data_IF_490625657130
#
_entry.id   IF_490625657130
#
_cell.length_a   1.000
_cell.length_b   1.000
_cell.length_c   1.000
_cell.angle_alpha   90.00
_cell.angle_beta   90.00
_cell.angle_gamma   90.00
#
_symmetry.space_group_name_H-M   'P 1'
#
loop_
_entity.id
_entity.type
_entity.pdbx_description
1 polymer ?
#
# COMPACT_ATOMS: atom_id res chain seq x y z
N UNK A 1 0.73 12.39 -13.32
CA UNK A 1 1.18 10.75 -13.71
C UNK A 1 2.43 10.80 -14.36
N UNK A 2 3.43 9.90 -13.25
CA UNK A 2 4.58 9.46 -13.88
C UNK A 2 4.54 8.00 -14.62
N UNK A 3 5.02 7.89 -15.77
CA UNK A 3 5.36 6.39 -15.88
C UNK A 3 6.83 6.27 -16.00
N UNK A 4 7.34 5.25 -15.66
CA UNK A 4 8.57 4.78 -15.62
C UNK A 4 8.79 3.20 -16.15
N UNK A 5 9.86 3.08 -16.84
CA UNK A 5 10.07 1.30 -17.49
C UNK A 5 10.46 0.73 -16.92
N UNK A 6 9.88 -0.69 -16.85
CA UNK A 6 10.59 -1.87 -15.93
C UNK A 6 12.09 -1.89 -16.31
N UNK A 7 13.10 -2.35 -15.35
CA UNK A 7 14.17 -2.47 -15.62
C UNK A 7 14.08 -4.19 -16.51
N UNK A 8 15.22 -4.35 -17.26
CA UNK A 8 14.66 -5.57 -18.61
C UNK A 8 15.27 -6.94 -17.22
N UNK A 9 16.06 -6.61 -16.24
CA UNK A 9 16.45 -7.50 -15.24
C UNK A 9 15.19 -7.85 -14.94
N UNK A 10 13.79 -7.64 -14.76
CA UNK A 10 12.82 -7.75 -14.11
C UNK A 10 11.84 -8.27 -14.75
N UNK A 11 12.14 -9.01 -16.28
CA UNK A 11 10.99 -9.00 -17.40
C UNK A 11 10.30 -10.70 -17.56
N UNK A 12 11.39 -11.80 -16.74
CA UNK A 12 10.62 -13.20 -16.52
C UNK A 12 10.05 -12.75 -14.97
N UNK A 13 9.94 -12.01 -14.08
CA UNK A 13 9.48 -12.03 -12.51
C UNK A 13 8.43 -11.31 -12.25
N UNK A 14 7.79 -11.85 -12.04
CA UNK A 14 6.56 -10.77 -10.93
C UNK A 14 7.59 -10.06 -9.99
N UNK A 15 6.98 -8.81 -10.10
CA UNK A 15 7.69 -7.88 -8.84
C UNK A 15 6.52 -7.72 -7.62
N UNK A 16 6.79 -8.44 -7.16
CA UNK A 16 6.47 -8.10 -5.56
C UNK A 16 6.27 -6.63 -5.14
N UNK A 17 5.49 -5.79 -4.51
CA UNK A 17 5.81 -4.65 -3.87
C UNK A 17 5.67 -4.63 -3.04
N UNK A 18 6.81 -3.63 -2.39
CA UNK A 18 7.11 -3.17 -0.71
C UNK A 18 7.08 -2.03 0.16
N UNK A 19 6.84 -1.36 -0.54
CA UNK A 19 6.37 0.20 -0.11
C UNK A 19 6.90 1.22 -0.93
N UNK A 20 6.96 2.38 -0.72
CA UNK A 20 7.12 3.89 -1.09
C UNK A 20 7.66 4.66 0.55
N UNK A 21 8.78 5.26 -0.09
CA UNK A 21 9.62 6.24 1.20
C UNK A 21 10.20 7.29 0.99
N UNK A 22 9.59 8.46 1.19
CA UNK A 22 10.09 9.38 0.34
C UNK A 22 9.78 9.75 -1.12
N UNK A 23 10.78 9.88 -1.61
CA UNK A 23 10.71 9.89 -2.78
C UNK A 23 10.93 8.45 -3.96
N UNK A 24 11.20 7.38 -3.15
CA UNK A 24 11.86 6.51 -3.72
C UNK A 24 10.39 4.92 -3.61
N UNK A 25 10.43 4.40 -4.71
CA UNK A 25 9.44 2.90 -4.78
C UNK A 25 10.32 1.59 -4.81
N UNK A 26 10.13 1.07 -3.84
CA UNK A 26 10.68 -0.59 -3.68
C UNK A 26 10.26 -1.52 -3.80
N UNK A 27 10.75 -2.01 -4.66
CA UNK A 27 10.19 -3.84 -5.22
C UNK A 27 11.11 -4.57 -5.63
N UNK A 28 10.82 -6.06 -4.81
CA UNK A 28 11.45 -6.92 -5.33
C UNK A 28 10.86 -8.33 -6.21
N UNK A 29 11.80 -8.70 -7.13
CA UNK A 29 10.96 -9.69 -8.39
C UNK A 29 10.94 -10.83 -7.59
N UNK A 30 10.07 -11.85 -7.96
CA UNK A 30 9.84 -12.94 -6.81
C UNK A 30 10.61 -14.18 -8.10
N UNK A 31 12.12 -14.09 -7.19
CA UNK A 31 12.96 -15.39 -7.83
C UNK A 31 12.66 -16.54 -6.76
N UNK A 32 13.39 -17.97 -6.82
CA UNK A 32 13.68 -18.99 -6.59
C UNK A 32 14.84 -19.22 -6.02
N UNK A 33 15.57 -18.33 -6.78
CA UNK A 33 17.27 -18.86 -6.15
C UNK A 33 17.98 -17.70 -5.35
N UNK A 34 17.08 -16.37 -5.12
CA UNK A 34 17.73 -15.23 -4.53
C UNK A 34 16.79 -14.12 -3.50
N UNK A 35 16.66 -13.77 -3.01
CA UNK A 35 16.57 -12.13 -2.02
C UNK A 35 17.32 -11.16 -2.98
N UNK A 36 16.06 -10.62 -3.72
CA UNK A 36 16.88 -9.01 -4.26
C UNK A 36 15.53 -8.24 -4.14
N UNK A 37 16.49 -6.69 -3.62
CA UNK A 37 15.50 -5.06 -3.48
C UNK A 37 15.92 -4.66 -4.19
N UNK A 38 15.28 -4.02 -5.03
CA UNK A 38 15.32 -2.77 -5.88
C UNK A 38 14.77 -1.65 -5.67
N UNK A 39 15.18 -0.48 -5.83
CA UNK A 39 14.59 0.85 -5.92
C UNK A 39 14.99 1.91 -6.72
N UNK A 40 13.75 2.80 -7.36
CA UNK A 40 14.19 3.89 -8.11
C UNK A 40 13.35 5.29 -7.55
N UNK A 41 14.57 6.55 -7.56
CA UNK A 41 13.87 8.07 -7.49
C UNK A 41 12.73 8.18 -8.11
N UNK A 42 11.38 8.36 -7.67
CA UNK A 42 10.40 8.76 -8.32
C UNK A 42 10.43 10.41 -8.53
N UNK A 43 10.92 10.87 -7.87
CA UNK A 43 11.51 12.73 -7.72
C UNK A 43 12.46 13.38 -8.72
N UNK A 44 13.03 12.38 -9.20
CA UNK A 44 14.26 12.52 -10.55
C UNK A 44 13.74 13.47 -11.28
N UNK A 45 14.17 14.26 -11.91
CA UNK A 45 13.64 15.04 -13.35
C UNK A 45 14.78 14.38 -14.86
N UNK A 46 14.73 13.50 -15.12
CA UNK A 46 15.78 12.96 -15.65
C UNK A 46 15.45 11.19 -16.51
N UNK A 47 16.56 10.92 -16.73
CA UNK A 47 16.25 9.20 -16.94
C UNK A 47 16.20 8.83 -15.24
N UNK A 48 15.79 7.93 -14.95
CA UNK A 48 15.45 6.87 -13.74
C UNK A 48 15.77 5.49 -13.49
N UNK A 49 17.01 5.58 -13.13
CA UNK A 49 17.96 4.30 -12.97
C UNK A 49 17.05 3.35 -12.14
N UNK A 50 16.77 1.86 -12.28
CA UNK A 50 16.53 0.63 -10.89
C UNK A 50 18.17 0.66 -10.40
N UNK A 51 18.06 1.17 -8.98
CA UNK A 51 18.94 0.65 -8.03
C UNK A 51 18.87 -0.40 -7.66
N UNK A 52 19.70 -1.66 -7.04
CA UNK A 52 19.17 -2.86 -6.68
C UNK A 52 20.08 -2.56 -5.04
N UNK A 53 19.61 -2.52 -4.12
CA UNK A 53 20.31 -2.22 -2.78
C UNK A 53 20.42 -3.77 -1.95
N UNK A 54 19.84 -4.92 -2.31
CA UNK A 54 20.17 -5.81 -1.82
C UNK A 54 20.20 -7.31 -2.43
N UNK A 55 20.79 -8.28 -2.69
CA UNK A 55 21.14 -9.04 -3.55
C UNK A 55 21.97 -9.92 -2.28
N UNK A 56 20.90 -11.36 -2.15
CA UNK A 56 21.50 -12.79 -0.92
C UNK A 56 20.85 -13.63 -1.48
N UNK A 57 22.00 -14.56 -2.36
CA UNK A 57 21.43 -15.92 -2.87
C UNK A 57 20.86 -16.82 -2.04
N UNK A 58 20.12 -17.66 -2.55
CA UNK A 58 19.62 -18.72 -1.79
C UNK A 58 19.90 -20.06 -2.29
N UNK A 59 19.95 -21.33 -1.74
CA UNK A 59 20.06 -22.77 -2.61
C UNK A 59 18.36 -22.67 -3.29
N UNK A 60 17.90 -22.46 -2.47
CA UNK A 60 16.23 -22.25 -2.77
C UNK A 60 15.43 -21.39 -1.93
N UNK A 61 14.86 -20.23 -2.65
CA UNK A 61 13.83 -19.54 -2.03
C UNK A 61 12.57 -19.64 -1.87
N UNK A 62 12.04 -20.69 -1.02
CA UNK A 62 10.49 -20.48 -1.43
C UNK A 62 9.70 -19.30 -1.03
N UNK A 63 10.06 -19.20 0.07
CA UNK A 63 8.66 -17.90 0.39
C UNK A 63 9.35 -16.12 0.77
N UNK A 64 8.67 -15.22 0.57
CA UNK A 64 9.59 -14.07 1.26
C UNK A 64 8.08 -13.22 1.04
N UNK A 65 7.73 -12.65 2.33
CA UNK A 65 6.88 -11.58 2.98
C UNK A 65 7.61 -10.21 2.66
N UNK A 66 7.34 -8.96 2.72
CA UNK A 66 7.47 -7.86 2.67
C UNK A 66 7.10 -6.95 3.44
N UNK A 67 7.70 -6.16 4.79
CA UNK A 67 7.21 -4.92 4.86
C UNK A 67 7.90 -3.88 4.98
N UNK A 68 7.46 -2.84 4.68
CA UNK A 68 8.17 -1.32 5.03
C UNK A 68 7.66 -0.60 6.18
N UNK A 69 8.92 -0.34 6.76
CA UNK A 69 8.62 0.31 8.34
C UNK A 69 9.56 1.91 7.73
N UNK A 70 8.39 2.53 7.87
CA UNK A 70 8.68 3.96 7.07
C UNK A 70 9.08 5.18 8.20
N UNK A 71 8.70 4.70 9.53
CA UNK A 71 9.29 5.41 11.01
C UNK A 71 10.55 4.97 10.85
N UNK A 72 11.20 4.23 10.98
CA UNK A 72 12.71 3.40 11.63
C UNK A 72 13.46 3.29 10.42
N UNK A 73 12.70 3.70 8.95
CA UNK A 73 13.63 3.69 7.70
C UNK A 73 13.87 2.11 7.23
N UNK A 74 13.45 0.68 7.58
CA UNK A 74 13.54 -0.28 7.38
C UNK A 74 12.73 -0.94 6.44
N UNK A 75 13.47 -2.17 6.20
CA UNK A 75 12.58 -2.98 5.09
C UNK A 75 12.63 -4.51 5.77
N UNK A 76 11.34 -4.70 6.05
CA UNK A 76 11.48 -6.67 6.82
C UNK A 76 11.26 -7.52 5.73
N UNK A 77 11.88 -8.39 5.72
CA UNK A 77 11.70 -9.33 4.61
C UNK A 77 11.57 -11.07 5.29
N UNK A 78 10.70 -11.46 5.98
CA UNK A 78 10.58 -12.89 6.23
C UNK A 78 10.44 -13.93 5.27
N UNK A 79 11.99 -14.44 5.52
CA UNK A 79 11.97 -15.38 4.33
C UNK A 79 11.93 -17.07 4.88
N UNK A 80 11.28 -18.12 3.96
CA UNK A 80 11.65 -19.16 4.44
C UNK A 80 12.37 -19.83 2.93
N UNK A 81 13.53 -20.39 3.49
CA UNK A 81 14.50 -21.35 2.59
C UNK A 81 16.10 -21.64 2.74
N UNK A 82 16.55 -22.29 1.83
CA UNK A 82 17.80 -22.89 1.58
C UNK A 82 18.77 -21.76 1.92
N UNK A 83 19.65 -21.51 2.56
CA UNK A 83 20.53 -20.77 2.77
C UNK A 83 22.10 -20.97 2.09
N UNK A 84 22.57 -20.43 0.90
CA UNK A 84 23.66 -20.64 0.29
C UNK A 84 24.74 -21.04 1.47
N UNK A 85 25.67 -22.08 1.11
CA UNK A 85 26.61 -23.00 2.32
C UNK A 85 26.23 -22.74 4.07
N UNK A 86 24.96 -22.95 4.29
CA UNK A 86 24.60 -22.54 5.95
C UNK A 86 23.65 -23.86 6.64
N UNK A 87 23.02 -24.31 5.68
CA UNK A 87 21.71 -25.26 5.70
C UNK A 87 21.45 -26.12 4.70
N UNK A 88 21.47 -27.57 4.88
CA UNK A 88 20.47 -28.56 3.99
C UNK A 88 19.58 -28.18 4.06
N UNK A 89 18.56 -27.58 5.50
CA UNK A 89 17.00 -27.52 5.50
C UNK A 89 16.77 -26.40 5.32
N UNK A 90 15.48 -26.00 4.70
CA UNK A 90 14.87 -25.25 4.91
C UNK A 90 14.81 -24.31 6.56
N UNK A 91 15.25 -22.76 6.50
CA UNK A 91 14.99 -22.48 7.74
C UNK A 91 14.25 -20.87 7.28
N UNK A 92 13.66 -20.50 8.51
CA UNK A 92 13.10 -19.22 8.81
C UNK A 92 14.11 -18.30 9.37
N UNK A 93 14.05 -16.97 8.49
CA UNK A 93 14.71 -16.18 8.85
C UNK A 93 13.88 -14.52 8.51
N UNK A 94 14.11 -13.35 9.58
CA UNK A 94 13.86 -12.32 9.44
C UNK A 94 14.93 -11.52 8.89
N UNK A 95 14.72 -10.91 7.64
CA UNK A 95 15.75 -9.65 7.42
C UNK A 95 15.79 -8.11 7.60
N UNK A 96 16.18 -7.45 8.26
CA UNK A 96 15.96 -5.94 8.93
C UNK A 96 16.79 -5.53 8.10
N UNK A 97 16.49 -4.72 6.95
CA UNK A 97 17.40 -3.89 5.49
C UNK A 97 16.93 -2.38 6.07
N UNK A 98 18.12 -1.59 6.28
CA UNK A 98 17.91 -0.33 6.42
C UNK A 98 18.06 0.16 4.99
N UNK A 99 17.20 1.31 4.46
CA UNK A 99 17.12 2.52 3.66
C UNK A 99 17.67 3.59 3.71
N UNK A 100 18.35 4.20 2.73
CA UNK A 100 18.39 3.43 1.55
C UNK A 100 19.82 2.68 1.25
N UNK A 101 20.68 2.58 2.22
CA UNK A 101 21.99 1.78 2.42
C UNK A 101 21.80 0.17 2.03
N UNK A 102 20.66 -0.03 1.76
CA UNK A 102 20.91 -1.66 1.93
C UNK A 102 21.85 -2.53 2.95
N UNK A 103 22.33 -2.05 3.85
CA UNK A 103 23.13 -2.77 5.18
C UNK A 103 21.67 -3.56 5.47
N UNK A 104 21.96 -5.24 6.20
CA UNK A 104 21.13 -5.67 6.68
C UNK A 104 21.29 -6.27 7.99
N UNK A 105 20.77 -6.66 8.55
CA UNK A 105 20.75 -7.82 9.49
C UNK A 105 20.26 -8.73 9.52
N UNK A 106 19.86 -10.34 9.76
CA UNK A 106 19.18 -11.42 9.86
C UNK A 106 18.53 -12.11 11.12
N UNK A 107 18.08 -12.12 11.60
CA UNK A 107 17.45 -12.36 12.76
C UNK A 107 17.17 -14.11 12.22
N UNK A 108 17.67 -14.97 12.81
CA UNK A 108 17.11 -16.09 13.08
C UNK A 108 15.68 -16.46 14.12
N UNK A 109 15.05 -17.11 13.79
CA UNK A 109 13.68 -17.89 14.39
C UNK A 109 14.10 -17.96 15.93
N UNK A 110 13.68 -17.65 16.92
CA UNK A 110 13.94 -18.03 17.96
C UNK A 110 12.90 -19.25 18.58
N UNK A 111 13.55 -20.48 18.63
CA UNK A 111 13.95 -22.09 19.26
C UNK A 111 11.92 -22.04 20.26
N UNK A 112 11.93 -21.42 21.11
CA UNK A 112 11.20 -20.91 21.75
C UNK A 112 9.30 -20.68 20.81
N UNK A 113 9.53 -20.00 19.45
CA UNK A 113 8.65 -19.78 18.76
C UNK A 113 8.62 -20.85 17.69
N UNK A 114 9.22 -21.46 17.51
CA UNK A 114 9.23 -22.72 16.34
C UNK A 114 7.83 -23.34 16.44
N UNK A 115 6.73 -23.82 17.32
CA UNK A 115 6.12 -24.31 17.76
C UNK A 115 4.86 -23.75 17.26
N UNK A 116 4.87 -22.39 17.17
CA UNK A 116 3.70 -21.61 16.57
C UNK A 116 3.85 -20.98 15.29
N UNK A 117 5.08 -21.37 14.62
CA UNK A 117 4.83 -21.22 13.11
C UNK A 117 4.93 -23.08 12.42
N UNK A 118 4.73 -24.15 13.29
CA UNK A 118 4.53 -25.21 12.97
C UNK A 118 2.75 -25.57 12.81
N UNK A 119 2.54 -24.84 14.13
CA UNK A 119 1.05 -25.13 14.70
C UNK A 119 0.04 -24.73 14.18
N UNK A 120 0.46 -22.88 13.89
CA UNK A 120 -0.46 -22.06 13.95
C UNK A 120 -0.28 -20.91 12.96
N UNK A 121 0.96 -20.61 12.47
CA UNK A 121 0.80 -19.89 11.29
C UNK A 121 1.18 -20.49 9.70
N UNK A 122 -0.07 -20.12 9.23
CA UNK A 122 -0.08 -20.43 7.86
C UNK A 122 0.44 -19.83 6.80
N UNK A 123 1.74 -20.05 6.32
CA UNK A 123 2.18 -19.45 5.52
C UNK A 123 2.38 -18.89 4.26
N UNK A 124 1.23 -19.59 3.92
CA UNK A 124 0.58 -19.40 2.57
C UNK A 124 -0.60 -17.95 2.71
N UNK A 125 -1.11 -17.76 3.62
CA UNK A 125 -1.91 -16.65 3.98
C UNK A 125 -1.28 -15.78 4.53
N UNK A 126 -0.15 -15.75 5.53
CA UNK A 126 0.09 -14.61 6.55
C UNK A 126 0.54 -13.48 5.48
N UNK A 127 0.25 -12.19 5.93
CA UNK A 127 1.24 -11.16 5.43
C UNK A 127 1.19 -10.55 6.73
N UNK A 128 3.06 -10.31 6.08
CA UNK A 128 3.76 -9.54 7.02
C UNK A 128 3.44 -7.74 6.49
N UNK A 129 3.38 -7.30 8.21
CA UNK A 129 2.86 -5.98 7.81
C UNK A 129 3.42 -4.77 9.42
N UNK A 130 3.84 -3.44 8.81
CA UNK A 130 4.42 -2.69 9.65
C UNK A 130 3.32 -1.56 9.96
N UNK A 131 3.45 -0.93 11.42
CA UNK A 131 2.88 0.21 11.67
C UNK A 131 3.32 0.79 13.24
N UNK A 132 3.56 2.20 12.25
CA UNK A 132 4.39 2.89 13.52
C UNK A 132 5.17 1.96 14.14
N UNK A 133 6.32 1.68 13.39
CA UNK A 133 7.64 0.81 13.91
C UNK A 133 6.94 -0.38 14.60
N UNK A 134 5.92 -1.08 14.65
CA UNK A 134 5.98 -2.07 14.81
C UNK A 134 5.49 -3.31 13.81
N UNK A 135 6.27 -4.32 13.93
CA UNK A 135 6.71 -5.68 12.96
C UNK A 135 5.29 -6.77 13.30
N UNK A 136 4.51 -6.86 12.85
CA UNK A 136 3.17 -7.69 12.76
C UNK A 136 3.17 -8.80 11.32
N UNK A 137 2.11 -10.02 11.99
CA UNK A 137 1.74 -10.68 10.98
C UNK A 137 0.27 -11.15 11.05
N UNK A 138 -0.19 -11.36 10.34
CA UNK A 138 -2.02 -11.43 10.60
C UNK A 138 -2.20 -12.68 9.47
N UNK A 139 -3.59 -13.47 9.50
CA UNK A 139 -4.13 -14.42 8.21
C UNK A 139 -5.23 -13.45 7.73
N UNK A 140 -4.85 -12.85 6.71
CA UNK A 140 -5.57 -12.30 6.15
C UNK A 140 -7.15 -12.68 5.09
N UNK A 141 -6.86 -14.26 5.25
CA UNK A 141 -7.83 -15.31 4.63
C UNK A 141 -8.97 -15.43 5.85
N UNK A 142 -9.04 -14.98 6.91
CA UNK A 142 -10.14 -14.91 7.72
C UNK A 142 -11.15 -14.36 7.54
N UNK A 143 -11.79 -14.53 6.51
CA UNK A 143 -13.21 -13.19 6.61
C UNK A 143 -14.15 -13.65 7.67
N UNK A 144 -14.62 -14.58 8.25
CA UNK A 144 -15.53 -15.31 9.81
C UNK A 144 -14.51 -16.05 10.02
N UNK A 145 -14.76 -16.13 11.70
CA UNK A 145 -14.11 -17.01 12.87
C UNK A 145 -12.90 -15.75 13.38
N UNK A 146 -12.27 -16.49 14.82
CA UNK A 146 -11.04 -15.67 15.19
C UNK A 146 -9.91 -15.35 13.99
N UNK A 147 -9.27 -14.06 14.16
CA UNK A 147 -8.43 -13.37 13.59
C UNK A 147 -7.00 -14.16 14.59
N UNK A 148 -6.39 -14.92 13.83
CA UNK A 148 -4.95 -15.09 14.15
C UNK A 148 -3.96 -13.34 13.70
N UNK A 149 -3.21 -12.48 15.06
CA UNK A 149 -2.31 -11.53 14.79
C UNK A 149 -0.98 -12.09 15.48
N UNK A 150 0.03 -11.99 15.45
CA UNK A 150 1.32 -11.68 15.77
C UNK A 150 1.98 -10.66 16.03
N UNK A 151 2.21 -10.47 16.65
CA UNK A 151 3.59 -9.34 17.10
C UNK A 151 4.99 -9.89 16.87
N UNK A 152 5.81 -9.22 15.98
CA UNK A 152 7.28 -9.83 16.18
C UNK A 152 7.89 -9.30 16.78
N UNK A 153 8.39 -10.01 17.95
CA UNK A 153 9.66 -9.49 18.61
C UNK A 153 10.96 -9.76 18.19
N UNK A 154 11.70 -8.57 18.43
CA UNK A 154 13.44 -8.90 17.84
C UNK A 154 14.24 -8.07 18.96
N UNK A 155 15.03 -9.73 19.35
CA UNK A 155 15.96 -9.57 19.91
C UNK A 155 17.59 -9.02 19.15
N UNK A 156 17.34 -7.65 19.27
CA UNK A 156 19.26 -7.13 19.06
C UNK A 156 20.63 -7.97 19.12
N UNK A 157 20.19 -8.33 20.27
CA UNK A 157 21.65 -9.25 21.26
C UNK A 157 21.83 -10.22 20.79
N UNK A 158 20.77 -11.19 20.38
CA UNK A 158 21.01 -12.57 20.09
C UNK A 158 20.51 -12.62 18.89
N UNK A 159 20.23 -11.49 18.09
CA UNK A 159 19.88 -12.03 16.65
C UNK A 159 18.89 -12.43 16.38
N UNK A 160 18.07 -12.65 17.17
CA UNK A 160 16.37 -13.52 16.62
C UNK A 160 15.21 -13.11 16.75
N UNK A 161 14.39 -13.44 16.31
CA UNK A 161 13.48 -12.83 16.30
C UNK A 161 11.86 -14.11 16.70
N UNK A 162 11.22 -13.77 17.38
CA UNK A 162 10.06 -14.47 18.36
C UNK A 162 8.33 -13.85 17.77
N UNK A 163 7.84 -14.36 18.14
CA UNK A 163 6.18 -14.25 17.89
C UNK A 163 5.28 -14.21 19.24
N UNK A 164 4.78 -12.76 19.35
CA UNK A 164 3.46 -13.12 20.65
C UNK A 164 2.56 -13.08 19.99
N UNK A 165 1.39 -13.99 19.83
CA UNK A 165 0.08 -14.27 19.31
C UNK A 165 -0.30 -13.69 20.23
N UNK A 166 -1.48 -13.26 19.39
CA UNK A 166 -3.06 -12.78 20.19
C UNK A 166 -3.84 -12.81 19.27
N UNK A 167 -5.09 -13.46 20.02
CA UNK A 167 -6.38 -14.30 18.72
C UNK A 167 -7.57 -13.35 19.02
N UNK A 168 -7.92 -12.58 17.94
CA UNK A 168 -8.89 -11.73 18.24
C UNK A 168 -10.49 -12.28 18.06
N UNK A 169 -11.19 -12.41 18.60
CA UNK A 169 -12.62 -13.26 18.69
C UNK A 169 -13.15 -12.49 17.21
N UNK A 170 -14.10 -13.28 16.79
CA UNK A 170 -15.10 -12.87 16.07
C UNK A 170 -16.57 -12.15 16.94
N UNK A 171 -17.12 -11.17 15.75
CA UNK A 171 -17.94 -10.40 16.01
C UNK A 171 -19.16 -11.61 16.69
N UNK A 172 -19.49 -11.49 17.42
CA UNK A 172 -20.43 -12.26 18.35
C UNK A 172 -22.41 -12.57 17.92
N UNK A 173 -22.29 -11.65 17.13
CA UNK A 173 -23.92 -11.37 16.60
C UNK A 173 -24.17 -11.58 15.59
N UNK A 174 -23.81 -11.92 14.42
CA UNK A 174 -24.04 -11.88 12.83
C UNK A 174 -23.81 -10.95 11.99
N UNK A 175 -23.74 -10.11 10.91
CA UNK A 175 -23.94 -11.26 9.72
C UNK A 175 -22.35 -11.85 8.76
N UNK A 176 -22.74 -12.45 8.10
CA UNK A 176 -21.41 -12.53 7.38
C UNK A 176 -20.77 -12.02 6.90
N UNK A 177 -19.67 -11.68 7.05
CA UNK A 177 -18.29 -10.65 6.74
C UNK A 177 -17.95 -10.92 5.10
N UNK A 178 -18.03 -10.52 4.25
CA UNK A 178 -18.26 -10.53 2.68
C UNK A 178 -16.22 -10.14 1.93
N UNK A 179 -15.64 -9.63 2.96
CA UNK A 179 -14.37 -9.00 3.16
C UNK A 179 -13.55 -9.63 3.96
N UNK A 180 -12.26 -9.88 3.17
CA UNK A 180 -10.97 -9.71 3.93
C UNK A 180 -11.09 -8.76 5.53
N UNK A 181 -10.15 -9.09 6.56
CA UNK A 181 -10.14 -8.21 7.54
C UNK A 181 -8.73 -7.22 6.78
N UNK A 182 -9.15 -5.89 7.48
CA UNK A 182 -8.59 -4.77 7.32
C UNK A 182 -7.12 -4.50 8.96
N UNK A 183 -5.95 -4.43 8.82
CA UNK A 183 -5.12 -4.23 9.87
C UNK A 183 -4.97 -2.29 9.55
N UNK A 184 -5.97 -1.62 10.17
CA UNK A 184 -5.42 -0.16 10.21
C UNK A 184 -4.33 0.59 10.90
N UNK A 185 -4.10 0.03 12.04
CA UNK A 185 -3.08 0.03 13.23
C UNK A 185 -2.54 -1.02 13.62
N UNK A 186 -1.46 -1.73 13.63
CA UNK A 186 -1.11 -3.22 14.11
C UNK A 186 -0.58 -2.46 15.79
N UNK A 187 0.26 -1.51 15.94
CA UNK A 187 0.27 -0.98 16.98
C UNK A 187 -1.01 -1.11 18.25
N UNK A 188 -1.90 -0.70 17.64
CA UNK A 188 -3.10 -0.75 18.68
C UNK A 188 -4.28 -1.99 17.92
N UNK A 189 -3.61 -2.74 17.43
CA UNK A 189 -4.76 -3.58 16.62
C UNK A 189 -5.89 -3.29 16.63
N UNK A 190 -6.02 -1.94 15.47
CA UNK A 190 -6.92 -1.38 15.36
C UNK A 190 -7.80 -2.50 13.39
N UNK A 191 -8.44 -3.64 14.04
CA UNK A 191 -9.02 -4.39 12.73
C UNK A 191 -10.37 -3.93 12.33
N UNK A 192 -10.62 -3.70 11.14
CA UNK A 192 -11.95 -3.95 10.39
C UNK A 192 -12.42 -4.58 9.69
N UNK A 193 -13.46 -5.07 9.97
CA UNK A 193 -14.27 -6.18 9.08
C UNK A 193 -15.69 -5.22 8.42
N UNK A 194 -15.95 -5.75 7.69
CA UNK A 194 -16.87 -4.86 6.55
C UNK A 194 -18.15 -6.13 6.48
N UNK A 195 -19.58 -5.71 6.76
CA UNK A 195 -20.47 -7.15 6.54
C UNK A 195 -20.80 -6.85 5.49
N UNK A 196 -21.76 -8.16 5.02
CA UNK A 196 -22.16 -8.50 3.85
C UNK A 196 -23.30 -6.73 3.59
N UNK A 197 -23.83 -6.44 4.33
CA UNK A 197 -25.00 -5.78 4.33
C UNK A 197 -23.91 -4.14 4.47
N UNK A 198 -22.55 -3.87 4.21
CA UNK A 198 -21.93 -2.73 4.40
C UNK A 198 -21.72 -2.17 5.61
N UNK A 199 -21.76 -2.52 6.82
CA UNK A 199 -21.98 -2.37 7.85
C UNK A 199 -20.07 -2.22 8.13
N UNK A 200 -19.67 -1.13 9.12
CA UNK A 200 -18.39 -1.42 9.36
C UNK A 200 -18.05 -1.59 10.84
N UNK A 201 -17.19 -2.54 11.50
CA UNK A 201 -16.75 -2.85 12.69
C UNK A 201 -15.76 -3.28 12.81
N UNK A 202 -14.89 -2.25 14.07
CA UNK A 202 -13.56 -2.12 14.29
C UNK A 202 -13.22 -2.64 15.35
N UNK A 203 -12.48 -3.55 15.53
CA UNK A 203 -12.00 -4.35 17.11
C UNK A 203 -11.12 -2.96 17.59
N UNK A 204 -10.68 -2.74 18.61
CA UNK A 204 -10.19 -2.03 19.27
C UNK A 204 -9.53 -2.81 20.67
N UNK A 205 -8.05 -3.26 20.12
CA UNK A 205 -7.48 -4.10 21.76
C UNK A 205 -7.15 -2.87 23.21
N UNK A 206 -7.52 -2.16 23.23
CA UNK A 206 -7.15 -0.96 24.38
C UNK A 206 -8.96 -1.48 25.27
N UNK A 207 -10.17 -1.67 24.43
CA UNK A 207 -11.20 -2.23 25.28
C UNK A 207 -11.67 -3.87 24.48
N UNK A 208 -11.13 -4.32 23.97
CA UNK A 208 -10.83 -5.64 23.69
C UNK A 208 -11.94 -6.32 22.99
N UNK A 209 -12.89 -5.37 21.93
CA UNK A 209 -14.35 -5.38 21.71
C UNK A 209 -14.23 -4.91 20.13
N UNK A 210 -15.24 -5.66 19.72
CA UNK A 210 -15.87 -4.27 18.32
C UNK A 210 -16.78 -3.99 18.41
N UNK A 211 -16.22 -2.40 17.93
CA UNK A 211 -17.01 -1.88 18.14
C UNK A 211 -17.68 -1.35 16.52
N UNK A 212 -19.24 -1.27 16.42
CA UNK A 212 -20.11 -0.65 15.37
C UNK A 212 -19.58 0.73 15.07
N UNK A 213 -19.10 0.93 13.90
CA UNK A 213 -18.86 2.24 13.54
C UNK A 213 -20.32 2.86 12.38
N UNK A 214 -20.51 3.98 12.51
CA UNK A 214 -21.62 4.53 11.54
C UNK A 214 -21.05 5.17 10.62
N UNK A 215 -21.69 5.86 9.42
CA UNK A 215 -20.87 7.17 8.68
C UNK A 215 -20.98 8.48 9.46
N UNK A 216 -19.74 9.40 8.98
CA UNK A 216 -20.44 10.52 8.79
C UNK A 216 -21.03 11.39 7.76
N UNK A 217 -21.26 12.16 8.42
CA UNK A 217 -21.85 13.03 7.45
C UNK A 217 -21.54 13.81 6.03
N UNK A 218 -20.20 13.91 6.48
CA UNK A 218 -19.03 14.32 5.76
C UNK A 218 -18.36 13.32 5.08
N UNK A 219 -18.65 12.31 4.46
CA UNK A 219 -18.18 11.45 3.81
C UNK A 219 -18.86 11.73 2.59
N UNK A 220 -18.14 11.83 1.35
CA UNK A 220 -18.23 11.59 0.39
C UNK A 220 -17.85 10.38 -0.52
N UNK A 221 -18.31 9.10 -0.21
CA UNK A 221 -19.15 7.83 -0.27
C UNK A 221 -19.74 7.05 0.52
N UNK A 222 -20.92 6.69 0.15
CA UNK A 222 -21.88 5.81 1.05
C UNK A 222 -21.87 3.99 0.58
N UNK A 223 -21.24 3.40 1.72
CA UNK A 223 -21.34 2.27 1.23
C UNK A 223 -22.18 1.08 0.76
N UNK A 224 -23.58 1.85 1.24
CA UNK A 224 -24.79 1.68 0.64
C UNK A 224 -25.56 1.74 -0.39
N UNK A 225 -25.12 2.57 -0.88
CA UNK A 225 -24.92 3.31 -2.55
C UNK A 225 -24.17 2.27 -3.43
N UNK A 226 -23.08 1.46 -2.66
CA UNK A 226 -22.33 0.44 -4.05
C UNK A 226 -23.35 -0.75 -4.27
N UNK A 227 -24.14 -0.58 -5.39
CA UNK A 227 -24.68 -1.67 -5.97
C UNK A 227 -24.02 -2.36 -6.44
N UNK A 228 -24.56 -3.97 -5.86
CA UNK A 228 -23.98 -5.33 -6.27
C UNK A 228 -22.49 -5.21 -5.13
N UNK A 229 -22.51 -4.88 -4.26
CA UNK A 229 -21.08 -4.83 -3.22
C UNK A 229 -20.76 -6.11 -2.61
N UNK A 230 -21.89 -7.24 -3.13
CA UNK A 230 -21.89 -9.08 -2.28
C UNK A 230 -20.44 -9.03 -2.85
N UNK A 231 -19.82 -9.57 -1.70
CA UNK A 231 -18.72 -9.90 -1.22
C UNK A 231 -18.34 -11.42 -1.72
N UNK A 232 -16.95 -11.76 -2.00
CA UNK A 232 -15.76 -12.59 -1.94
C UNK A 232 -16.94 -13.47 -3.09
N UNK A 233 -16.30 -13.61 -4.91
CA UNK A 233 -16.14 -14.92 -5.34
C UNK A 233 -14.77 -14.97 -5.07
N UNK A 234 -13.62 -15.96 -4.45
CA UNK A 234 -12.92 -16.58 -5.19
C UNK A 234 -13.06 -18.17 -6.24
N UNK A 235 -13.18 -17.94 -7.71
CA UNK A 235 -13.53 -18.31 -8.88
C UNK A 235 -12.68 -18.62 -10.20
N UNK A 236 -12.38 -19.73 -10.23
CA UNK A 236 -11.41 -19.73 -11.52
C UNK A 236 -12.25 -19.32 -12.66
N UNK A 237 -10.94 -18.41 -13.20
CA UNK A 237 -11.13 -18.36 -14.55
C UNK A 237 -10.28 -18.95 -15.77
N UNK A 238 -11.57 -19.41 -16.81
CA UNK A 238 -10.95 -20.29 -18.07
C UNK A 238 -9.77 -19.94 -18.53
N UNK A 239 -8.65 -19.07 -18.14
CA UNK A 239 -7.73 -17.82 -18.81
C UNK A 239 -6.42 -18.18 -18.08
N UNK A 240 -6.52 -18.92 -17.25
CA UNK A 240 -5.16 -19.17 -16.42
C UNK A 240 -5.23 -18.00 -15.21
N UNK A 241 -5.50 -17.31 -15.32
CA UNK A 241 -5.65 -16.29 -13.92
C UNK A 241 -5.61 -17.03 -12.63
N UNK A 242 -4.68 -16.97 -11.53
CA UNK A 242 -4.52 -16.92 -10.50
C UNK A 242 -5.69 -15.95 -9.69
N UNK A 243 -6.67 -16.41 -9.75
CA UNK A 243 -7.59 -16.56 -7.99
C UNK A 243 -7.17 -15.09 -7.17
N UNK A 244 -7.98 -14.22 -6.91
CA UNK A 244 -8.12 -13.61 -6.06
C UNK A 244 -8.85 -12.11 -6.01
N UNK A 245 -9.47 -11.54 -6.80
CA UNK A 245 -10.21 -10.88 -7.23
C UNK A 245 -11.71 -10.79 -8.52
N UNK A 246 -12.96 -11.28 -7.86
CA UNK A 246 -13.94 -10.35 -8.79
C UNK A 246 -13.84 -9.05 -8.29
N UNK A 247 -13.00 -8.71 -9.95
CA UNK A 247 -13.23 -6.64 -9.65
C UNK A 247 -14.75 -6.38 -8.38
N UNK A 248 -14.70 -6.54 -7.29
CA UNK A 248 -15.77 -5.70 -6.43
C UNK A 248 -15.68 -4.33 -6.61
N UNK A 249 -16.43 -3.74 -7.36
CA UNK A 249 -16.60 -2.38 -7.60
C UNK A 249 -15.65 -1.55 -6.26
N UNK A 250 -15.78 -2.78 -5.30
CA UNK A 250 -14.69 -1.90 -3.73
C UNK A 250 -14.30 -2.68 -3.78
N UNK A 251 -12.33 -1.99 -3.43
CA UNK A 251 -11.50 -2.88 -3.14
C UNK A 251 -10.64 -2.02 -2.04
N UNK A 252 -10.29 -2.86 -1.35
CA UNK A 252 -9.02 -1.59 -0.51
C UNK A 252 -7.90 -2.15 -0.50
N UNK A 253 -6.85 -1.48 0.12
CA UNK A 253 -5.07 -1.00 -0.09
C UNK A 253 -4.59 -0.50 1.00
N UNK A 254 -4.03 -1.25 2.17
CA UNK A 254 -3.79 -0.55 3.49
C UNK A 254 -1.87 -0.51 3.15
N UNK A 255 -1.38 0.47 3.65
CA UNK A 255 -0.02 0.65 3.72
C UNK A 255 0.50 1.37 4.99
N UNK A 256 0.82 0.72 6.10
CA UNK A 256 0.74 1.13 7.54
C UNK A 256 -1.08 1.51 7.92
N UNK A 257 -0.44 3.58 8.39
CA UNK A 257 -1.49 4.00 8.30
C UNK A 257 -2.88 4.69 7.56
N UNK A 258 -2.27 4.43 6.62
CA UNK A 258 -3.24 4.62 5.42
C UNK A 258 -4.23 3.40 4.94
N UNK A 259 -5.05 4.17 4.83
CA UNK A 259 -6.36 2.67 4.17
C UNK A 259 -6.83 3.81 2.62
N UNK A 260 -6.68 3.32 1.89
CA UNK A 260 -6.96 3.62 0.47
C UNK A 260 -8.41 2.71 0.47
N UNK A 261 -9.48 3.60 -0.04
CA UNK A 261 -10.64 2.53 -0.98
C UNK A 261 -10.67 3.07 -2.44
N UNK A 262 -10.71 2.00 -3.31
CA UNK A 262 -10.69 2.26 -4.60
C UNK A 262 -12.41 1.76 -5.39
N UNK A 263 -13.03 2.63 -5.92
CA UNK A 263 -14.24 2.05 -6.63
C UNK A 263 -14.09 2.12 -7.79
N UNK A 264 -13.77 1.05 -8.93
CA UNK A 264 -14.64 1.38 -10.14
C UNK A 264 -15.99 1.52 -10.53
N UNK A 265 -15.92 2.03 -11.64
CA UNK A 265 -17.18 2.47 -11.76
C UNK A 265 -16.96 3.31 -13.07
N UNK A 266 -17.84 2.79 -14.22
CA UNK A 266 -17.84 2.55 -15.92
C UNK A 266 -16.34 2.96 -16.81
N UNK A 267 -15.58 2.23 -15.76
CA UNK A 267 -14.22 1.80 -16.55
C UNK A 267 -13.61 2.93 -15.74
N UNK A 268 -13.48 3.43 -14.50
CA UNK A 268 -13.07 5.12 -13.87
C UNK A 268 -12.63 4.42 -12.76
N UNK A 269 -11.49 4.80 -12.53
CA UNK A 269 -10.93 4.57 -10.76
C UNK A 269 -11.05 5.75 -10.11
N UNK A 270 -12.05 5.46 -8.68
CA UNK A 270 -12.15 6.43 -8.12
C UNK A 270 -11.43 5.97 -7.10
N UNK A 271 -10.86 6.77 -6.44
CA UNK A 271 -9.95 6.49 -4.95
C UNK A 271 -10.46 7.50 -3.70
N UNK A 272 -10.63 6.70 -2.73
CA UNK A 272 -10.83 7.37 -1.36
C UNK A 272 -10.25 7.01 -0.39
N UNK A 273 -9.32 7.69 0.56
CA UNK A 273 -8.87 7.70 1.63
C UNK A 273 -10.64 7.53 2.85
N UNK A 274 -9.92 6.11 3.43
CA UNK A 274 -10.65 5.46 4.71
C UNK A 274 -10.22 5.88 6.19
N UNK A 275 -11.27 6.66 7.01
CA UNK A 275 -10.90 7.10 7.84
C UNK A 275 -11.78 5.88 8.98
N UNK A 276 -11.37 5.71 10.31
CA UNK A 276 -11.96 5.64 11.35
C UNK A 276 -11.70 6.41 12.28
N UNK A 277 -12.70 6.88 12.76
CA UNK A 277 -12.28 7.63 14.45
C UNK A 277 -13.22 7.19 15.17
N UNK A 278 -12.60 5.92 16.38
CA UNK A 278 -13.32 5.02 17.30
C UNK A 278 -13.66 5.97 18.50
N UNK A 279 -13.31 7.33 18.52
CA UNK A 279 -13.74 7.99 19.62
C UNK A 279 -15.04 8.41 19.29
N UNK A 280 -15.67 9.17 18.19
CA UNK A 280 -16.88 9.26 17.76
C UNK A 280 -17.79 7.64 17.68
N UNK A 281 -17.15 6.85 17.23
CA UNK A 281 -17.39 5.53 16.63
C UNK A 281 -17.74 5.92 15.06
N UNK A 282 -17.14 6.83 14.47
CA UNK A 282 -17.58 7.21 12.76
C UNK A 282 -16.80 6.57 12.17
N UNK A 283 -16.70 6.08 10.83
CA UNK A 283 -16.56 6.07 9.74
C UNK A 283 -16.83 7.26 8.31
N UNK A 284 -15.58 7.72 7.23
CA UNK A 284 -15.99 8.73 6.59
C UNK A 284 -14.53 8.05 5.22
N UNK A 285 -15.71 8.37 4.11
CA UNK A 285 -14.51 8.23 3.09
C UNK A 285 -14.32 9.29 2.46
N UNK A 286 -13.04 10.53 2.57
CA UNK A 286 -12.95 11.67 1.77
C UNK A 286 -12.30 11.37 0.24
N UNK A 287 -12.73 11.72 -0.79
CA UNK A 287 -12.11 11.90 -2.33
C UNK A 287 -10.92 12.42 -1.89
N UNK A 288 -10.02 11.53 -3.02
CA UNK A 288 -8.55 11.36 -3.23
C UNK A 288 -8.65 12.17 -4.66
N UNK A 289 -9.16 11.47 -5.64
CA UNK A 289 -8.81 11.15 -7.37
C UNK A 289 -9.72 10.08 -7.86
N UNK A 290 -9.94 11.09 -9.22
CA UNK A 290 -10.15 10.10 -10.44
C UNK A 290 -9.36 9.54 -11.12
N UNK A 291 -9.11 8.78 -11.62
CA UNK A 291 -7.92 7.92 -12.89
C UNK A 291 -9.31 7.18 -13.30
N UNK A 292 -8.62 7.96 -14.92
CA UNK A 292 -8.78 6.66 -16.24
C UNK A 292 -8.08 5.96 -16.84
N UNK A 293 -6.77 4.76 -15.99
CA UNK A 293 -6.07 3.98 -16.28
C UNK A 293 -6.39 3.89 -17.83
N UNK A 294 -4.86 3.71 -18.50
CA UNK A 294 -4.68 2.84 -20.08
C UNK A 294 -5.29 1.42 -19.84
N UNK A 295 -5.49 1.07 -20.89
CA UNK A 295 -5.71 -0.43 -21.47
C UNK A 295 -4.94 -1.40 -20.78
N UNK A 296 -3.73 -1.23 -20.99
CA UNK A 296 -2.62 -1.78 -20.82
C UNK A 296 -2.28 -2.00 -19.79
N UNK A 297 -2.49 -0.87 -18.65
CA UNK A 297 -2.20 -0.74 -17.52
C UNK A 297 -3.36 -1.59 -16.57
N UNK A 298 -4.78 -1.28 -16.93
CA UNK A 298 -5.82 -1.49 -16.58
C UNK A 298 -6.24 -3.09 -16.35
N UNK A 299 -5.62 -3.74 -17.33
CA UNK A 299 -5.52 -6.01 -17.28
C UNK A 299 -4.68 -6.73 -16.32
N UNK A 300 -3.74 -6.35 -15.48
CA UNK A 300 -2.52 -6.35 -15.23
C UNK A 300 -1.65 -5.84 -14.14
N UNK A 301 -2.28 -5.18 -13.07
CA UNK A 301 -1.45 -4.38 -12.24
C UNK A 301 -1.93 -4.86 -10.37
N UNK A 302 -0.59 -4.39 -9.89
CA UNK A 302 -0.91 -4.21 -8.23
C UNK A 302 -0.90 -2.86 -8.24
N UNK A 303 -1.39 -2.20 -6.99
CA UNK A 303 -1.69 -1.12 -6.50
C UNK A 303 -1.20 -1.33 -4.94
N UNK A 304 -0.09 0.01 -5.27
CA UNK A 304 0.69 0.09 -3.67
C UNK A 304 -0.17 2.01 -3.61
N UNK A 305 -0.67 2.07 -2.12
CA UNK A 305 -0.74 3.35 -1.66
C UNK A 305 0.00 3.66 -0.77
N UNK A 306 0.51 4.72 -0.72
CA UNK A 306 1.69 5.87 -0.26
C UNK A 306 1.60 7.07 -0.12
N UNK A 307 1.02 7.28 0.77
CA UNK A 307 0.79 8.95 0.86
C UNK A 307 1.96 10.05 0.33
N UNK A 308 1.89 10.72 -0.27
CA UNK A 308 0.50 11.50 -1.58
C UNK A 308 0.42 10.65 -2.60
N UNK A 309 1.05 9.44 -3.10
CA UNK A 309 1.51 8.21 -4.60
C UNK A 309 0.34 7.39 -4.27
N UNK A 310 -0.15 7.11 -5.24
CA UNK A 310 -0.44 5.84 -6.25
C UNK A 310 0.36 4.95 -7.05
N UNK A 311 0.68 3.78 -7.02
CA UNK A 311 1.88 3.10 -7.64
C UNK A 311 0.87 2.03 -7.82
N UNK A 312 0.98 1.71 -9.60
CA UNK A 312 0.37 0.58 -10.55
C UNK A 312 1.58 0.01 -10.64
N UNK A 313 1.92 -1.00 -10.20
CA UNK A 313 3.17 -1.78 -11.11
C UNK A 313 2.37 -2.87 -12.07
N UNK A 314 2.72 -3.07 -13.08
CA UNK A 314 2.79 -4.00 -14.16
C UNK A 314 3.93 -4.56 -14.69
N UNK A 315 4.20 -5.87 -15.35
CA UNK A 315 4.99 -5.58 -15.72
C UNK A 315 6.51 -5.48 -16.76
N UNK A 316 5.31 -4.25 -17.27
CA UNK A 316 6.17 -3.84 -18.40
C UNK A 316 6.32 -2.09 -18.41
N UNK A 317 5.67 -1.47 -17.40
CA UNK A 317 5.94 -0.24 -16.32
C UNK A 317 5.09 -0.02 -15.37
N UNK A 318 5.54 1.20 -14.48
CA UNK A 318 5.08 1.60 -12.99
C UNK A 318 4.55 2.52 -13.42
N UNK A 319 3.52 3.04 -13.03
CA UNK A 319 2.80 4.09 -13.14
C UNK A 319 2.67 4.91 -11.64
N UNK A 320 3.21 6.21 -11.84
CA UNK A 320 3.18 6.66 -10.59
C UNK A 320 1.91 8.28 -10.50
N UNK A 321 0.99 7.96 -9.73
CA UNK A 321 0.13 9.19 -9.52
C UNK A 321 -0.12 9.88 -8.24
N UNK A 322 0.33 11.17 -7.61
CA UNK A 322 -0.27 12.05 -6.60
C UNK A 322 -1.76 11.84 -6.61
N UNK A 323 -2.01 11.43 -5.32
CA UNK A 323 -3.52 11.24 -4.88
C UNK A 323 -3.93 12.41 -4.20
N UNK A 324 -3.01 13.11 -3.57
CA UNK A 324 -3.43 14.44 -2.75
C UNK A 324 -4.20 15.57 -3.84
N UNK A 325 -5.58 15.78 -3.59
CA UNK A 325 -5.42 16.46 -4.07
C UNK A 325 -5.17 17.92 -4.24
N UNK A 326 -4.48 18.40 -5.68
CA UNK A 326 -4.30 19.77 -5.38
C UNK A 326 -4.50 20.44 -4.75
N UNK A 327 -3.83 21.44 -3.71
CA UNK A 327 -3.91 22.43 -3.48
C UNK A 327 -4.44 23.86 -4.35
N UNK A 328 -5.64 24.72 -3.53
CA UNK A 328 -6.14 25.89 -4.27
C UNK A 328 -5.32 26.86 -5.12
N UNK A 329 -3.61 27.02 -3.99
CA UNK A 329 -2.97 26.98 -4.37
C UNK A 329 -2.08 26.62 -5.85
N UNK A 330 -2.18 25.12 -5.94
CA UNK A 330 -1.11 25.15 -7.08
C UNK A 330 -2.35 24.61 -7.97
N UNK A 331 -3.80 24.75 -7.94
CA UNK A 331 -4.79 24.92 -8.99
C UNK A 331 -4.38 25.89 -9.70
N UNK A 332 -4.54 26.89 -8.58
CA UNK A 332 -4.39 28.41 -9.03
C UNK A 332 -3.36 28.64 -9.73
N UNK A 333 -1.94 28.09 -9.22
CA UNK A 333 -0.73 28.11 -10.11
C UNK A 333 -0.90 27.76 -11.49
N UNK A 334 -1.59 26.26 -11.60
CA UNK A 334 -1.72 25.28 -12.64
C UNK A 334 -2.77 26.50 -13.96
N UNK A 335 -3.37 27.00 -13.45
CA UNK A 335 -4.66 27.76 -14.26
C UNK A 335 -3.58 28.91 -14.85
N UNK A 336 -2.78 29.80 -14.03
CA UNK A 336 -1.90 30.94 -14.53
C UNK A 336 -0.74 30.24 -15.48
N UNK A 337 -0.33 29.12 -14.91
CA UNK A 337 0.28 28.97 -16.34
C UNK A 337 0.02 28.30 -17.28
N UNK A 338 -0.94 27.73 -17.31
CA UNK A 338 -2.05 27.39 -18.63
C UNK A 338 -2.45 28.63 -19.30
N UNK A 339 -2.74 29.89 -18.51
CA UNK A 339 -3.27 30.94 -19.18
C UNK A 339 -2.00 31.81 -20.23
N UNK A 340 -0.88 31.36 -19.32
CA UNK A 340 0.20 32.31 -19.49
C UNK A 340 0.98 31.55 -20.57
N UNK A 341 0.76 30.11 -21.01
CA UNK A 341 1.51 29.26 -21.65
C UNK A 341 1.62 29.04 -23.27
N UNK A 342 1.16 30.03 -23.73
CA UNK A 342 1.27 30.83 -25.10
C UNK A 342 1.14 31.98 -25.18
N UNK A 343 2.35 32.41 -26.07
CA UNK A 343 2.35 33.88 -26.08
C UNK A 343 1.40 34.55 -26.99
N UNK A 344 0.26 35.09 -26.85
CA UNK A 344 -0.43 35.64 -27.36
C UNK A 344 -0.40 36.65 -28.93
N UNK A 345 1.11 36.83 -28.72
CA UNK A 345 1.93 37.90 -29.89
C UNK A 345 2.57 36.61 -31.03
N UNK A 346 3.48 35.56 -30.36
CA UNK A 346 4.27 34.73 -31.25
C UNK A 346 3.32 33.69 -31.36
N UNK A 347 2.71 33.29 -30.58
CA UNK A 347 1.69 32.00 -30.71
C UNK A 347 2.67 31.03 -30.36
N UNK A 348 4.02 31.09 -29.88
CA UNK A 348 4.95 30.30 -29.23
C UNK A 348 4.72 29.77 -28.07
N UNK A 349 4.87 28.11 -28.02
CA UNK A 349 4.74 27.28 -26.04
C UNK A 349 5.87 28.85 -25.64
N UNK A 350 5.75 29.37 -24.11
CA UNK A 350 6.58 30.01 -23.19
C UNK A 350 7.05 28.58 -22.32
N UNK A 351 8.12 28.59 -21.77
CA UNK A 351 8.49 27.68 -20.83
C UNK A 351 7.82 27.96 -19.55
N UNK A 352 8.47 27.06 -18.71
CA UNK A 352 7.27 26.49 -17.58
C UNK A 352 7.57 28.71 -16.24
N UNK A 353 6.40 28.86 -16.19
CA UNK A 353 6.77 30.17 -15.51
C UNK A 353 7.02 29.95 -13.81
N UNK A 354 8.06 30.60 -13.27
CA UNK A 354 8.29 30.67 -12.07
C UNK A 354 7.11 31.07 -10.98
N UNK A 355 7.65 30.46 -9.67
CA UNK A 355 6.94 31.23 -8.97
C UNK A 355 6.91 32.66 -8.78
N UNK A 356 7.75 33.29 -8.92
CA UNK A 356 8.44 34.61 -8.80
C UNK A 356 7.45 35.40 -9.65
N UNK A 357 7.20 35.11 -11.41
CA UNK A 357 6.66 35.13 -12.11
C UNK A 357 5.43 35.24 -11.93
N UNK A 358 4.88 34.19 -11.32
CA UNK A 358 3.57 33.62 -11.16
C UNK A 358 2.95 35.28 -10.18
N UNK A 359 3.64 35.60 -9.25
CA UNK A 359 3.69 36.31 -8.04
C UNK A 359 3.27 37.56 -8.75
N UNK A 360 4.50 37.83 -9.51
CA UNK A 360 4.19 39.29 -10.54
C UNK A 360 3.39 39.65 -11.08
N UNK A 361 2.69 38.54 -11.98
CA UNK A 361 1.16 38.27 -12.64
C UNK A 361 -0.15 38.89 -12.14
N UNK A 362 -0.08 38.18 -10.52
CA UNK A 362 -1.31 38.34 -10.17
C UNK A 362 -0.95 39.67 -9.40
N UNK A 363 0.16 40.41 -9.00
CA UNK A 363 0.45 41.47 -8.54
C UNK A 363 -0.03 42.66 -9.32
N UNK A 364 0.20 42.26 -11.19
CA UNK A 364 -0.23 43.22 -11.60
C UNK A 364 -1.63 43.65 -12.02
N UNK A 365 -1.97 42.36 -12.15
CA UNK A 365 -3.82 42.06 -12.12
C UNK A 365 -4.16 42.68 -11.18
N UNK A 366 -4.20 42.72 -10.12
CA UNK A 366 -4.86 43.50 -8.81
C UNK A 366 -4.60 44.51 -9.15
N UNK A 367 -3.22 44.97 -9.42
CA UNK A 367 -3.47 47.14 -9.85
C UNK A 367 -3.83 47.33 -10.94
N UNK A 368 -4.40 46.83 -11.80
CA UNK A 368 -5.36 47.26 -13.16
C UNK A 368 -6.57 46.90 -12.57
N UNK A 369 -7.30 45.79 -11.44
CA UNK A 369 -8.50 46.09 -10.86
C UNK A 369 -8.51 47.34 -9.98
N UNK A 370 -7.75 47.38 -9.43
CA UNK A 370 -7.71 49.10 -8.51
C UNK A 370 -7.45 50.06 -9.15
N UNK A 371 -7.27 50.55 -10.55
CA UNK A 371 -7.50 51.23 -11.04
C UNK A 371 -9.02 51.69 -12.17
N UNK A 372 -9.45 50.64 -12.21
CA UNK A 372 -10.82 50.67 -12.90
C UNK A 372 -11.95 50.91 -11.75
N UNK A 373 -11.77 50.96 -10.84
CA UNK A 373 -12.72 51.31 -9.85
C UNK A 373 -12.94 52.84 -9.45
#
# INVERSE_FOLDING_TARGET
MLQIATDDRFNAYKLNKIGFHKSRLYVAPKRGDRLEIWNVDCAAKGEREWTQIVGVNFDELLLAYHALDDVNEFIYVLTVGVHENGNEVPCIALFQIAIPSGVYEVFRLDPDSGPEFEDNVFLDNVVLGSSKGILFLYDKTVVMGTIPFWQVMLNEISLEFGLKGHFVEDIESEPRCTRFPLVLDGSRKLIVKITAENSVFVFDQSVDKWIQCDWSDDSDLFLAELRNSRGLSETFGRLGHRIGAVESPLSFSVDGNLCVAKVLDCGVHVFYRFIVDIMTRTYRFVFMKSIKLDSNLNKRFYMLCSLPKMIFINPQQVAVYDIDPASLEQLAFLRIQRQYRINPETNELREKLSLDEIKQIMCEANKKTIKSE
#
